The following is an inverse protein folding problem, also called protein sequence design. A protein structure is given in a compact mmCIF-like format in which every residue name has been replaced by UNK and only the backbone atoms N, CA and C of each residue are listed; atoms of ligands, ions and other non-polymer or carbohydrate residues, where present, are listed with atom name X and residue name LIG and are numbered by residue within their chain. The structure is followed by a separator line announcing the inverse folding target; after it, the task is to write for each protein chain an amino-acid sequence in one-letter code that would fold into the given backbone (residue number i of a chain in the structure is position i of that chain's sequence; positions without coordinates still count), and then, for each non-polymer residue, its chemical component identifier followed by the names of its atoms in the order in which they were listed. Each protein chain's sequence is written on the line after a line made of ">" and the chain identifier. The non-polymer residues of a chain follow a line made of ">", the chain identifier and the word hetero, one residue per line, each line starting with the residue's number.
data_IF_214890897213
#
_entry.id   IF_214890897213
#
_cell.length_a   1.000
_cell.length_b   1.000
_cell.length_c   1.000
_cell.angle_alpha   90.00
_cell.angle_beta   90.00
_cell.angle_gamma   90.00
#
_symmetry.space_group_name_H-M   'P 1'
#
loop_
_entity.id
_entity.type
_entity.pdbx_description
1 polymer ?
#
# COMPACT_ATOMS: atom_id res chain seq x y z
N UNK A 1 8.70 -20.03 -6.43
CA UNK A 1 7.16 -19.82 -6.22
C UNK A 1 6.83 -21.50 -7.08
N UNK A 2 5.93 -22.48 -7.04
CA UNK A 2 5.57 -23.20 -8.21
C UNK A 2 4.52 -22.59 -9.04
N UNK A 3 4.62 -23.03 -10.27
CA UNK A 3 3.54 -22.28 -11.04
C UNK A 3 2.75 -23.75 -12.15
N UNK A 4 1.82 -23.68 -12.11
CA UNK A 4 1.05 -25.05 -12.90
C UNK A 4 -0.14 -25.27 -12.62
N UNK A 5 -0.47 -25.98 -13.89
CA UNK A 5 -1.89 -26.88 -14.37
C UNK A 5 -2.73 -27.40 -12.88
N UNK A 6 -3.01 -27.17 -11.98
CA UNK A 6 -4.04 -27.83 -10.64
C UNK A 6 -5.51 -27.75 -10.87
N UNK A 7 -6.16 -29.12 -11.07
CA UNK A 7 -7.27 -29.63 -11.37
C UNK A 7 -7.44 -30.73 -11.20
N UNK A 8 -8.91 -31.90 -11.28
CA UNK A 8 -9.33 -32.95 -11.86
C UNK A 8 -8.70 -33.25 -13.32
N UNK A 9 -9.33 -34.63 -13.69
CA UNK A 9 -9.61 -34.27 -14.97
C UNK A 9 -10.71 -33.76 -15.63
N UNK A 10 -12.04 -33.54 -15.23
CA UNK A 10 -13.12 -32.55 -15.26
C UNK A 10 -12.13 -31.25 -15.64
N UNK A 11 -11.76 -30.44 -14.47
CA UNK A 11 -11.34 -29.13 -14.31
C UNK A 11 -9.98 -28.97 -13.76
N UNK A 12 -9.10 -27.99 -14.55
CA UNK A 12 -7.78 -27.82 -14.83
C UNK A 12 -8.20 -26.63 -15.15
N UNK A 13 -7.59 -25.69 -13.41
CA UNK A 13 -6.94 -23.92 -13.39
C UNK A 13 -5.45 -23.95 -13.81
N UNK A 14 -5.21 -22.50 -14.09
CA UNK A 14 -3.62 -22.54 -13.68
C UNK A 14 -3.54 -21.54 -12.54
N UNK A 15 -2.81 -21.93 -11.47
CA UNK A 15 -2.50 -21.85 -10.54
C UNK A 15 -0.86 -21.50 -9.75
N UNK A 16 -0.49 -20.12 -9.15
CA UNK A 16 0.24 -20.39 -8.54
C UNK A 16 0.51 -21.07 -7.10
N UNK A 17 1.31 -21.71 -6.56
CA UNK A 17 1.40 -21.93 -5.32
C UNK A 17 2.83 -21.87 -4.72
N UNK A 18 2.99 -20.98 -3.44
CA UNK A 18 3.78 -20.08 -2.84
C UNK A 18 3.54 -19.10 -1.19
N UNK A 19 4.22 -19.24 -0.67
CA UNK A 19 4.63 -18.42 0.87
C UNK A 19 4.14 -17.14 0.24
N UNK A 20 4.74 -16.48 -0.69
CA UNK A 20 4.02 -15.32 -1.47
C UNK A 20 2.35 -15.16 -1.85
N UNK A 21 2.18 -15.96 -1.70
CA UNK A 21 0.24 -15.96 -2.37
C UNK A 21 0.18 -16.00 -1.05
N UNK A 22 0.20 -16.54 -0.21
CA UNK A 22 -0.75 -16.62 0.94
C UNK A 22 -0.23 -15.14 2.07
N UNK A 23 0.99 -14.58 1.70
CA UNK A 23 1.96 -13.49 1.97
C UNK A 23 0.58 -12.25 1.80
N UNK A 24 0.25 -12.65 0.46
CA UNK A 24 -0.55 -11.01 -0.41
C UNK A 24 -2.01 -11.06 0.41
N UNK A 25 -2.55 -12.47 0.76
CA UNK A 25 -3.93 -12.66 1.04
C UNK A 25 -3.82 -11.92 2.60
N UNK A 26 -2.71 -12.22 3.42
CA UNK A 26 -2.63 -11.56 4.75
C UNK A 26 -2.40 -10.47 4.21
N UNK A 27 -1.65 -9.70 3.58
CA UNK A 27 -1.38 -8.13 2.95
C UNK A 27 -2.64 -7.36 3.10
N UNK A 28 -3.52 -8.06 2.02
CA UNK A 28 -5.17 -7.51 2.04
C UNK A 28 -5.82 -7.69 3.56
N UNK A 29 -5.91 -8.73 4.23
CA UNK A 29 -6.41 -8.33 5.27
C UNK A 29 -5.98 -7.25 5.87
N UNK A 30 -4.52 -7.15 6.16
CA UNK A 30 -4.56 -6.31 7.04
C UNK A 30 -4.39 -4.65 6.60
N UNK A 31 -4.92 -4.55 5.69
CA UNK A 31 -5.50 -3.44 5.02
C UNK A 31 -6.41 -2.88 5.92
N UNK A 32 -7.24 -3.33 6.68
CA UNK A 32 -8.80 -3.36 7.18
C UNK A 32 -7.85 -2.80 8.82
N UNK A 33 -7.13 -3.11 9.02
CA UNK A 33 -6.67 -3.06 10.87
C UNK A 33 -5.39 -1.83 10.43
N UNK A 34 -4.99 -1.22 9.29
CA UNK A 34 -4.31 -0.07 8.89
C UNK A 34 -5.00 0.95 8.86
N UNK A 35 -6.46 0.95 8.07
CA UNK A 35 -7.47 1.67 7.42
C UNK A 35 -7.29 2.42 6.14
N UNK A 36 -6.05 1.69 5.14
CA UNK A 36 -6.11 2.06 4.02
C UNK A 36 -6.20 0.97 2.89
N UNK A 37 -6.49 1.29 1.19
CA UNK A 37 -6.39 0.61 0.51
C UNK A 37 -5.77 0.05 -0.29
N UNK A 38 -4.80 0.45 -0.21
CA UNK A 38 -3.16 -0.44 -0.53
C UNK A 38 -2.19 -1.01 0.35
N UNK A 39 -2.10 -2.09 0.61
CA UNK A 39 -0.53 -2.66 1.98
C UNK A 39 0.31 -2.83 0.40
N UNK A 40 1.51 -2.78 0.86
CA UNK A 40 3.06 -3.59 0.10
C UNK A 40 3.49 -4.04 1.18
N UNK A 41 4.01 -5.38 0.70
CA UNK A 41 5.62 -5.61 1.20
C UNK A 41 6.89 -4.31 1.03
N UNK A 42 7.69 -5.39 2.20
CA UNK A 42 8.96 -4.49 1.73
C UNK A 42 9.43 -4.50 0.68
N UNK A 43 9.47 -6.22 -0.18
CA UNK A 43 10.20 -6.82 -1.21
C UNK A 43 9.54 -6.20 -2.50
N UNK A 44 8.13 -5.57 -2.39
CA UNK A 44 7.43 -5.06 -3.54
C UNK A 44 8.27 -3.51 -3.47
N UNK A 45 8.13 -3.00 -2.47
CA UNK A 45 8.78 -1.55 -2.08
C UNK A 45 9.95 -1.14 -2.55
N UNK A 46 11.03 -2.51 -2.41
CA UNK A 46 12.49 -2.47 -2.34
C UNK A 46 12.52 -2.58 -3.85
N UNK A 47 12.20 -3.65 -4.48
CA UNK A 47 11.88 -3.99 -6.46
C UNK A 47 11.63 -2.34 -7.27
N UNK A 48 10.90 -1.59 -6.13
CA UNK A 48 10.23 0.03 -6.80
C UNK A 48 11.21 0.96 -7.16
N UNK A 49 11.23 1.45 -8.36
CA UNK A 49 12.33 2.92 -8.59
C UNK A 49 12.44 3.52 -7.33
N UNK A 50 13.57 4.64 -7.56
CA UNK A 50 13.84 5.11 -6.10
C UNK A 50 12.49 7.09 -6.35
N UNK A 51 12.31 6.78 -7.91
CA UNK A 51 10.81 7.89 -8.03
C UNK A 51 10.06 7.28 -7.32
N UNK A 52 9.46 6.26 -7.42
CA UNK A 52 8.21 5.71 -6.85
C UNK A 52 8.30 5.54 -5.28
N UNK A 53 9.57 4.90 -5.15
CA UNK A 53 9.42 4.54 -3.26
C UNK A 53 9.08 5.93 -2.54
N UNK A 54 9.30 7.60 -3.16
CA UNK A 54 8.58 8.35 -2.41
C UNK A 54 7.27 8.59 -2.05
N UNK A 55 5.81 7.80 -3.16
CA UNK A 55 4.97 7.62 -2.49
C UNK A 55 4.67 6.45 -1.39
N UNK A 56 5.45 5.99 -1.29
CA UNK A 56 4.92 4.59 -0.10
C UNK A 56 5.37 5.52 1.15
N UNK A 57 4.78 5.24 2.38
CA UNK A 57 5.20 5.43 3.93
C UNK A 57 4.89 3.70 4.39
N UNK A 58 5.70 3.61 5.39
CA UNK A 58 5.97 2.70 6.22
C UNK A 58 4.17 2.47 7.03
N UNK A 59 3.78 1.71 7.47
CA UNK A 59 2.69 1.72 8.23
C UNK A 59 2.94 0.53 9.21
N UNK A 60 3.99 -0.17 8.79
CA UNK A 60 4.02 -1.21 10.31
C UNK A 60 5.40 -2.02 9.98
N UNK A 61 5.74 -2.48 10.86
CA UNK A 61 7.25 -3.64 11.26
C UNK A 61 6.75 -4.49 12.26
N UNK A 62 6.31 -5.64 11.96
CA UNK A 62 6.62 -7.01 12.69
C UNK A 62 6.82 -8.22 12.48
N UNK A 63 7.25 -9.02 13.39
CA UNK A 63 7.44 -10.76 12.98
C UNK A 63 6.22 -11.31 13.55
N UNK A 64 6.04 -12.48 13.15
CA UNK A 64 5.18 -13.61 13.98
C UNK A 64 5.90 -14.21 15.16
N UNK A 65 5.47 -14.84 16.13
CA UNK A 65 5.64 -15.29 17.52
C UNK A 65 6.44 -16.33 16.47
N UNK A 66 8.01 -17.03 17.25
CA UNK A 66 8.37 -18.41 16.52
C UNK A 66 9.29 -18.40 15.65
N UNK A 67 8.87 -16.39 14.59
CA UNK A 67 9.94 -16.29 13.69
C UNK A 67 10.85 -15.59 13.76
N UNK A 68 11.92 -15.49 13.19
CA UNK A 68 13.06 -14.80 13.04
C UNK A 68 12.63 -13.57 11.52
N UNK A 69 12.21 -13.53 10.53
CA UNK A 69 11.65 -12.62 9.71
C UNK A 69 10.76 -11.64 9.73
N UNK A 70 12.07 -10.41 10.10
CA UNK A 70 10.93 -9.30 10.01
C UNK A 70 10.19 -8.89 9.00
N UNK A 71 9.03 -8.48 9.14
CA UNK A 71 8.08 -7.45 7.59
C UNK A 71 7.45 -6.40 7.72
N UNK A 72 8.45 -5.57 7.13
CA UNK A 72 7.40 -4.13 6.79
C UNK A 72 6.75 -4.17 5.84
N UNK A 73 5.47 -3.16 6.13
CA UNK A 73 4.44 -2.75 5.30
C UNK A 73 4.72 -1.72 4.96
N UNK A 74 4.21 -1.58 3.95
CA UNK A 74 4.38 -0.09 3.14
C UNK A 74 2.82 0.17 2.79
N UNK A 75 2.26 1.38 2.00
CA UNK A 75 1.24 2.34 1.53
C UNK A 75 1.76 3.02 1.04
N UNK A 76 0.55 2.61 0.21
CA UNK A 76 0.32 4.52 -1.21
C UNK A 76 -0.48 5.13 -0.51
N UNK A 77 -0.62 6.52 -0.45
CA UNK A 77 -1.97 7.30 0.10
C UNK A 77 -2.60 7.18 -1.59
N UNK A 78 -4.10 6.77 -1.63
CA UNK A 78 -4.87 6.63 -2.39
C UNK A 78 -6.35 7.22 -1.82
N UNK A 79 -6.64 8.51 -2.97
CA UNK A 79 -8.36 8.84 -2.36
C UNK A 79 -9.08 8.67 -3.69
N UNK A 80 -9.82 7.23 -3.31
CA UNK A 80 -10.49 6.82 -4.74
C UNK A 80 -12.11 8.19 -5.26
N UNK A 81 -12.01 9.16 -3.86
CA UNK A 81 -13.40 9.62 -3.99
C UNK A 81 -12.82 10.75 -5.15
N UNK A 82 -12.15 10.78 -5.59
CA UNK A 82 -11.36 12.12 -6.46
C UNK A 82 -11.66 11.49 -7.76
N UNK A 83 -11.74 10.06 -8.36
CA UNK A 83 -11.96 10.14 -9.31
C UNK A 83 -13.81 10.35 -9.82
N UNK A 84 -13.53 11.31 -10.60
CA UNK A 84 -15.08 11.75 -11.57
C UNK A 84 -15.47 10.62 -12.66
N UNK A 85 -16.54 9.87 -12.07
CA UNK A 85 -16.70 8.57 -13.61
C UNK A 85 -17.25 9.42 -14.93
N UNK A 86 -16.32 9.64 -16.24
CA UNK A 86 -16.64 10.26 -16.64
C UNK A 86 -18.05 9.55 -17.64
N UNK A 87 -19.04 10.56 -17.63
CA UNK A 87 -20.17 10.31 -17.58
C UNK A 87 -20.57 9.66 -19.33
N UNK A 88 -19.46 10.28 -20.23
CA UNK A 88 -19.19 9.53 -21.65
C UNK A 88 -19.01 8.20 -21.55
N UNK A 89 -18.40 7.77 -21.00
CA UNK A 89 -18.26 6.10 -20.94
C UNK A 89 -19.27 5.48 -20.17
N UNK A 90 -20.30 5.85 -19.67
CA UNK A 90 -21.32 5.85 -18.89
C UNK A 90 -22.44 5.05 -19.99
N UNK A 91 -22.00 6.07 -20.88
CA UNK A 91 -23.63 6.00 -21.63
C UNK A 91 -23.35 5.29 -23.31
N UNK A 92 -22.55 4.14 -23.15
CA UNK A 92 -22.01 3.59 -24.18
C UNK A 92 -22.46 1.75 -24.08
N UNK A 93 -23.54 2.22 -24.87
CA UNK A 93 -24.25 0.68 -24.63
C UNK A 93 -23.86 0.12 -26.12
N UNK A 94 -23.23 -1.74 -25.90
CA UNK A 94 -23.03 -2.52 -26.87
C UNK A 94 -21.84 -2.48 -27.79
N UNK A 95 -21.02 -3.35 -28.01
CA UNK A 95 -20.08 -3.86 -29.04
C UNK A 95 -18.91 -3.05 -29.93
N UNK A 96 -19.23 -1.71 -30.09
CA UNK A 96 -18.05 -0.60 -30.60
C UNK A 96 -16.90 -0.59 -29.85
N UNK A 97 -17.10 -1.26 -28.94
CA UNK A 97 -15.95 -0.38 -27.42
C UNK A 97 -14.73 -1.61 -27.34
N UNK A 98 -14.75 -2.64 -28.22
CA UNK A 98 -13.74 -3.63 -27.70
C UNK A 98 -12.40 -3.20 -28.68
N UNK A 99 -12.69 -2.86 -29.97
CA UNK A 99 -11.32 -2.79 -30.73
C UNK A 99 -10.61 -1.38 -30.10
N UNK A 100 -11.44 -0.46 -29.84
CA UNK A 100 -10.86 1.11 -29.14
C UNK A 100 -10.15 0.49 -27.79
N UNK A 101 -11.20 0.14 -27.06
CA UNK A 101 -10.15 -0.61 -25.87
C UNK A 101 -9.25 -1.54 -25.77
N UNK A 102 -8.76 -2.20 -26.93
CA UNK A 102 -7.69 -3.16 -26.83
C UNK A 102 -6.30 -2.14 -27.68
N UNK A 103 -7.20 -1.08 -28.49
CA UNK A 103 -6.45 -0.02 -28.85
C UNK A 103 -5.28 0.65 -28.12
N UNK A 104 -6.11 1.04 -27.13
CA UNK A 104 -5.56 1.74 -26.33
C UNK A 104 -4.71 0.49 -25.26
N UNK A 105 -5.10 -0.52 -24.94
CA UNK A 105 -4.47 -0.88 -23.84
C UNK A 105 -2.90 -1.73 -24.92
N UNK A 106 -3.12 -1.92 -26.36
CA UNK A 106 -1.83 -1.51 -26.83
C UNK A 106 -1.14 -0.86 -27.07
N UNK A 107 -1.81 0.37 -27.45
CA UNK A 107 -0.90 1.53 -26.59
C UNK A 107 -0.08 1.42 -25.75
N UNK A 108 -0.84 1.77 -24.60
CA UNK A 108 -0.21 1.55 -23.46
C UNK A 108 0.75 0.52 -23.08
N UNK A 109 0.49 -0.71 -23.67
CA UNK A 109 1.41 -1.53 -23.71
C UNK A 109 3.10 -1.33 -24.32
N UNK A 110 2.74 -0.88 -25.48
CA UNK A 110 4.00 0.14 -26.27
C UNK A 110 4.46 1.00 -25.51
N UNK A 111 3.76 1.67 -24.97
CA UNK A 111 4.99 2.67 -23.48
C UNK A 111 5.63 1.74 -22.55
N UNK A 112 4.76 0.71 -22.38
CA UNK A 112 5.59 0.46 -21.24
C UNK A 112 6.71 -0.31 -21.48
N UNK A 113 6.93 -1.26 -22.71
CA UNK A 113 7.80 -1.52 -23.08
C UNK A 113 9.11 -0.61 -23.98
N UNK A 114 9.11 0.82 -23.44
CA UNK A 114 9.97 1.73 -23.54
C UNK A 114 11.01 2.02 -22.35
N UNK A 115 12.21 1.29 -22.72
CA UNK A 115 13.40 1.66 -21.71
C UNK A 115 13.22 2.48 -20.78
N UNK A 116 12.98 4.02 -21.08
CA UNK A 116 13.02 4.91 -20.89
C UNK A 116 11.66 5.52 -20.37
N UNK A 117 10.33 4.47 -20.44
CA UNK A 117 9.38 4.52 -19.64
C UNK A 117 9.40 4.22 -18.17
N UNK A 118 9.32 5.67 -17.39
CA UNK A 118 8.77 5.31 -15.89
C UNK A 118 7.38 5.55 -15.64
N UNK A 119 6.80 4.59 -15.06
CA UNK A 119 5.60 4.49 -14.45
C UNK A 119 5.56 5.50 -13.25
N UNK A 120 6.45 6.17 -12.30
CA UNK A 120 6.52 7.24 -11.82
C UNK A 120 6.32 8.57 -12.27
N UNK A 121 6.55 8.88 -13.61
CA UNK A 121 6.66 10.17 -14.02
C UNK A 121 5.14 9.77 -14.70
N UNK A 122 4.40 8.79 -15.36
CA UNK A 122 2.68 8.47 -15.47
C UNK A 122 1.88 9.00 -14.47
N UNK A 123 1.93 8.67 -13.19
CA UNK A 123 1.44 8.74 -12.07
C UNK A 123 1.47 10.60 -11.69
N UNK A 124 1.91 11.16 -12.64
CA UNK A 124 1.65 12.81 -12.32
C UNK A 124 1.28 13.51 -13.54
N UNK A 125 1.41 12.44 -14.76
CA UNK A 125 0.99 13.02 -15.72
C UNK A 125 -0.49 12.54 -16.22
N UNK A 126 -0.86 11.62 -15.31
CA UNK A 126 -2.25 10.94 -15.73
C UNK A 126 -2.85 12.10 -15.02
N UNK A 127 -4.45 12.79 -14.99
CA UNK A 127 -4.86 13.77 -14.50
C UNK A 127 -5.34 12.65 -13.24
N UNK A 128 -6.17 11.73 -13.57
CA UNK A 128 -7.05 10.53 -12.67
C UNK A 128 -5.88 10.19 -11.76
N UNK A 129 -4.70 9.67 -11.99
CA UNK A 129 -3.90 9.16 -11.01
C UNK A 129 -3.24 9.71 -10.55
N UNK A 130 -2.66 11.00 -10.96
CA UNK A 130 -2.35 12.53 -10.57
C UNK A 130 -3.38 13.36 -8.92
N UNK A 131 -4.91 12.61 -9.20
CA UNK A 131 -5.86 13.62 -8.22
C UNK A 131 -6.04 12.47 -7.59
N UNK A 132 -5.71 10.90 -7.60
CA UNK A 132 -6.14 9.49 -6.23
C UNK A 132 -4.51 9.98 -5.82
N UNK A 133 -3.74 10.41 -6.04
CA UNK A 133 -2.33 10.53 -5.18
C UNK A 133 -1.57 11.89 -4.55
N UNK A 134 -2.89 12.70 -5.02
CA UNK A 134 -3.05 14.34 -4.30
C UNK A 134 -3.66 14.16 -3.13
N UNK A 135 -3.90 12.97 -2.17
CA UNK A 135 -4.40 12.34 -1.33
C UNK A 135 -4.25 12.98 0.25
N UNK A 136 -2.83 12.88 0.65
CA UNK A 136 -2.21 13.82 1.75
C UNK A 136 -1.08 14.40 1.09
N UNK A 137 -1.25 15.55 1.96
CA UNK A 137 -0.11 17.01 1.86
C UNK A 137 1.38 16.29 2.20
N UNK A 138 2.70 16.82 1.01
CA UNK A 138 3.21 16.34 1.16
C UNK A 138 4.28 16.79 3.01
N UNK A 139 3.95 17.95 3.39
CA UNK A 139 4.38 18.09 5.11
C UNK A 139 3.41 17.33 6.16
N UNK A 140 2.54 16.49 5.58
CA UNK A 140 1.73 15.42 6.76
C UNK A 140 2.49 14.35 5.97
N UNK A 141 3.00 13.81 5.19
CA UNK A 141 3.82 12.57 4.92
C UNK A 141 5.08 12.95 5.84
N UNK A 142 5.67 13.77 5.77
CA UNK A 142 7.32 13.94 6.00
C UNK A 142 6.88 14.07 7.84
N UNK A 143 5.85 14.83 8.31
CA UNK A 143 5.42 14.60 9.72
C UNK A 143 5.05 13.48 10.07
N UNK A 144 4.16 12.50 9.26
CA UNK A 144 4.20 11.17 9.80
C UNK A 144 5.24 10.10 10.02
N UNK A 145 6.25 10.37 8.98
CA UNK A 145 7.62 9.85 8.82
C UNK A 145 8.53 9.86 9.82
N UNK A 146 8.27 10.81 10.52
CA UNK A 146 9.38 11.57 11.51
C UNK A 146 8.42 10.98 12.80
N UNK A 147 6.99 10.96 13.16
CA UNK A 147 6.23 10.43 14.46
C UNK A 147 6.42 9.12 14.12
N UNK A 148 6.57 7.73 12.96
CA UNK A 148 6.79 6.84 12.92
C UNK A 148 8.32 6.40 13.53
N UNK A 149 9.12 7.13 13.08
CA UNK A 149 10.59 6.57 13.30
C UNK A 149 10.84 6.96 15.37
N UNK A 150 10.09 8.10 15.57
CA UNK A 150 9.56 7.84 17.23
C UNK A 150 9.44 7.10 17.59
N UNK A 151 8.37 6.51 17.00
CA UNK A 151 7.49 4.90 17.37
C UNK A 151 8.47 4.00 17.44
N UNK A 152 9.10 3.74 16.23
CA UNK A 152 10.25 2.56 16.10
C UNK A 152 11.22 3.08 16.94
N UNK A 153 11.75 3.81 17.59
CA UNK A 153 12.60 4.12 18.99
C UNK A 153 12.25 3.91 20.29
N UNK A 154 10.82 3.83 19.82
CA UNK A 154 10.27 3.98 21.47
C UNK A 154 9.53 5.03 22.41
N UNK A 155 10.05 6.01 21.46
CA UNK A 155 9.60 7.39 22.14
C UNK A 155 8.31 7.78 22.17
N UNK A 156 7.23 7.11 22.47
CA UNK A 156 5.94 6.74 22.16
C UNK A 156 5.15 7.74 22.63
N UNK A 157 6.01 8.76 23.90
CA UNK A 157 4.64 9.75 23.55
C UNK A 157 5.02 10.99 23.39
N UNK A 158 6.04 11.02 22.19
CA UNK A 158 6.33 11.95 21.36
C UNK A 158 5.42 11.59 20.07
N UNK A 159 5.75 10.50 19.88
CA UNK A 159 4.97 10.13 18.88
C UNK A 159 3.36 9.59 19.13
N UNK A 160 2.80 9.39 19.80
CA UNK A 160 1.83 9.79 20.18
C UNK A 160 0.81 11.29 20.15
N UNK A 161 1.70 12.37 20.80
CA UNK A 161 1.40 13.30 20.64
C UNK A 161 1.66 14.20 19.11
N UNK A 162 2.05 13.66 18.48
CA UNK A 162 2.61 14.19 16.92
C UNK A 162 1.21 13.76 15.84
N UNK A 163 1.14 12.09 16.44
CA UNK A 163 0.56 11.75 15.55
C UNK A 163 -1.33 11.98 15.57
N UNK A 164 -1.75 12.40 17.09
CA UNK A 164 -2.86 12.96 17.77
C UNK A 164 -3.16 14.85 16.64
N UNK A 165 -1.68 15.21 16.19
CA UNK A 165 -1.63 16.25 15.65
C UNK A 165 -2.18 15.77 13.97
N UNK A 166 -1.46 15.15 13.83
CA UNK A 166 -1.98 14.48 12.21
C UNK A 166 -3.47 14.67 12.31
N UNK A 167 -4.12 14.00 13.48
CA UNK A 167 -5.76 13.17 13.60
C UNK A 167 -6.59 14.41 13.60
N UNK A 168 -5.80 15.85 14.05
CA UNK A 168 -6.70 16.76 14.22
C UNK A 168 -6.89 17.32 13.03
N UNK A 169 -6.53 17.14 11.82
CA UNK A 169 -6.20 17.73 10.38
C UNK A 169 -6.96 16.79 9.45
N UNK A 170 -6.41 15.67 9.79
CA UNK A 170 -7.44 14.67 8.58
C UNK A 170 -7.48 13.21 9.57
N UNK A 171 -8.49 12.74 8.68
CA UNK A 171 -8.25 11.17 9.11
C UNK A 171 -7.17 10.59 8.34
N UNK A 172 -6.84 9.51 8.96
CA UNK A 172 -5.32 9.09 8.66
C UNK A 172 -5.43 7.75 9.29
N UNK A 173 -5.67 6.34 8.52
CA UNK A 173 -5.65 5.02 8.85
C UNK A 173 -4.20 4.62 9.46
N UNK A 174 -3.39 4.84 8.82
CA UNK A 174 -1.65 4.62 9.80
C UNK A 174 -1.77 5.34 11.19
N UNK A 175 -1.80 6.68 11.22
CA UNK A 175 -1.53 7.07 12.52
C UNK A 175 -2.72 6.60 13.47
N UNK A 176 -4.18 6.34 13.01
CA UNK A 176 -5.15 5.61 14.25
C UNK A 176 -4.28 4.14 14.62
N UNK A 177 -4.15 3.64 13.91
CA UNK A 177 -3.61 2.19 13.60
C UNK A 177 -2.38 2.44 14.92
N UNK A 178 -1.14 2.96 14.28
CA UNK A 178 -0.08 3.24 15.58
C UNK A 178 -0.66 3.42 16.82
N UNK A 179 -1.36 4.51 17.22
CA UNK A 179 -2.19 4.65 18.40
C UNK A 179 -2.20 4.17 19.39
N UNK A 180 -3.28 3.43 18.44
CA UNK A 180 -4.22 1.81 18.84
C UNK A 180 -3.41 0.90 19.36
N UNK A 181 -2.00 0.68 18.35
CA UNK A 181 -0.82 -0.56 19.10
C UNK A 181 -0.29 0.08 20.52
N UNK A 182 -0.20 1.72 20.26
CA UNK A 182 0.60 2.20 21.50
C UNK A 182 -0.30 1.81 22.64
N UNK A 183 -1.59 2.12 22.71
CA UNK A 183 -2.33 2.10 23.53
C UNK A 183 -2.86 0.29 24.37
N UNK A 184 -2.54 -0.44 22.96
CA UNK A 184 -2.27 -1.66 23.46
C UNK A 184 -1.57 -2.14 24.75
N UNK A 185 -0.61 -1.18 25.16
CA UNK A 185 0.31 -0.88 25.93
C UNK A 185 0.47 -0.23 26.96
N UNK A 186 -0.57 0.38 27.28
CA UNK A 186 -0.60 1.73 28.09
C UNK A 186 0.19 2.65 28.16
N UNK A 187 0.60 2.95 26.72
CA UNK A 187 1.47 3.93 25.69
C UNK A 187 3.29 3.50 26.45
N UNK A 188 3.05 2.42 26.74
CA UNK A 188 5.03 1.99 27.58
C UNK A 188 5.05 1.50 26.45
N UNK A 189 6.18 1.05 25.75
CA UNK A 189 7.11 0.58 25.08
C UNK A 189 7.24 -0.73 25.84
N UNK A 190 7.48 -2.35 25.19
CA UNK A 190 8.40 -2.91 25.82
C UNK A 190 9.55 -3.08 26.33
N UNK A 191 10.17 -3.72 26.87
CA UNK A 191 11.54 -3.76 27.44
C UNK A 191 12.59 -3.52 26.23
N UNK A 192 11.91 -4.97 25.47
CA UNK A 192 12.93 -4.57 24.34
C UNK A 192 12.49 -4.13 22.81
N UNK A 193 11.93 -3.02 22.79
CA UNK A 193 11.23 -2.51 21.73
C UNK A 193 12.36 -2.19 20.67
N UNK A 194 12.42 -3.00 19.57
CA UNK A 194 13.17 -2.41 18.16
C UNK A 194 12.54 -1.85 17.12
N UNK A 195 11.51 -1.21 17.87
CA UNK A 195 10.34 -0.83 16.20
C UNK A 195 9.63 -1.89 15.62
N UNK A 196 9.35 -3.45 16.19
CA UNK A 196 9.22 -4.69 15.56
C UNK A 196 8.49 -5.29 16.80
N UNK A 197 6.57 -5.25 16.45
CA UNK A 197 5.80 -5.90 16.71
C UNK A 197 5.85 -7.45 16.90
N UNK A 198 5.17 -7.84 18.02
CA UNK A 198 5.59 -9.38 17.90
C UNK A 198 4.10 -9.83 18.19
N UNK A 199 3.61 -10.34 16.77
CA UNK A 199 2.21 -11.10 16.99
C UNK A 199 2.59 -12.41 17.16
N UNK A 200 0.86 -12.57 17.86
CA UNK A 200 0.52 -14.29 18.37
C UNK A 200 0.70 -14.97 17.39
#
# INVERSE_FOLDING_TARGET
>A
CIEGAIGSSHKIDATYLSHHVNFASTLEEKTKDYGVVLAASQEFHDICSAKARKYFRQVDCYRQRGSKAVRRVFTVDVDTSRLVPDEASLAITGKDNYKTKINERLKNLVQIKDPNYVMAVRLKQDPDLAAVLKAIPKKIVGYYKKMFGLYSRGEWQSAKRGLNKILKRMKDGPSMFLLEVMRSYAFKPPKRWKGVRVLD
#
